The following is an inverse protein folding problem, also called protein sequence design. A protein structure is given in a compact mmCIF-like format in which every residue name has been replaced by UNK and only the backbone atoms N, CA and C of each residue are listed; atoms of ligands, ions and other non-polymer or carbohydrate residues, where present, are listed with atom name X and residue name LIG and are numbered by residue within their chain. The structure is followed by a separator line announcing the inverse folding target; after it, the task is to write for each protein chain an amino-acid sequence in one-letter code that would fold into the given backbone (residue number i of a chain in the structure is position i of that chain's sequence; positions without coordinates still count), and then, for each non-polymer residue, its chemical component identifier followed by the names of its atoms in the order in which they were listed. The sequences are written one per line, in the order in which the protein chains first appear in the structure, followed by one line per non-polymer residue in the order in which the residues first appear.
data_IF_265513745092
#
_entry.id   IF_265513745092
#
_cell.length_a   1.000
_cell.length_b   1.000
_cell.length_c   1.000
_cell.angle_alpha   90.00
_cell.angle_beta   90.00
_cell.angle_gamma   90.00
#
_symmetry.space_group_name_H-M   'P 1'
#
loop_
_entity.id
_entity.type
_entity.pdbx_description
1 polymer ?
#
# COMPACT_ATOMS: atom_id res chain seq x y z
N UNK A 1 16.15 -7.53 11.88
CA UNK A 1 14.35 -6.74 11.94
C UNK A 1 13.80 -8.16 11.75
N UNK A 2 12.60 -8.10 12.99
CA UNK A 2 11.87 -9.95 13.13
C UNK A 2 10.49 -8.78 12.81
N UNK A 3 9.79 -10.06 11.92
CA UNK A 3 8.34 -9.53 11.94
C UNK A 3 7.66 -10.60 12.52
N UNK A 4 6.17 -10.15 12.93
CA UNK A 4 5.13 -11.27 13.72
C UNK A 4 3.59 -10.76 12.39
N UNK A 5 3.20 -12.02 12.53
CA UNK A 5 1.48 -11.22 11.99
C UNK A 5 0.42 -11.03 13.43
N UNK A 6 -0.25 -10.27 13.10
CA UNK A 6 -1.22 -9.44 13.61
C UNK A 6 -2.09 -10.60 14.10
N UNK A 7 -2.40 -11.85 13.88
CA UNK A 7 -2.98 -13.24 14.21
C UNK A 7 -1.78 -13.96 14.88
N UNK A 8 -0.89 -13.98 14.91
CA UNK A 8 0.16 -14.60 15.93
C UNK A 8 1.50 -14.04 16.27
N UNK A 9 1.88 -13.79 17.06
CA UNK A 9 2.68 -13.21 17.65
C UNK A 9 4.24 -13.77 17.91
N UNK A 10 3.74 -14.99 18.43
CA UNK A 10 4.60 -15.89 18.84
C UNK A 10 5.49 -16.78 17.52
N UNK A 11 5.17 -16.49 16.74
CA UNK A 11 5.87 -17.00 15.20
C UNK A 11 6.68 -15.74 14.67
N UNK A 12 8.12 -15.70 14.75
CA UNK A 12 8.86 -14.57 13.95
C UNK A 12 9.48 -14.76 12.75
N UNK A 13 9.46 -13.71 11.75
CA UNK A 13 10.22 -14.19 10.42
C UNK A 13 10.80 -12.99 10.11
N UNK A 14 11.63 -13.50 9.16
CA UNK A 14 12.55 -12.34 8.60
C UNK A 14 11.74 -11.50 7.53
N UNK A 15 12.67 -10.35 6.75
CA UNK A 15 12.00 -9.56 5.55
C UNK A 15 11.86 -10.33 4.15
N UNK A 16 13.05 -11.21 4.50
CA UNK A 16 12.55 -12.46 3.29
C UNK A 16 11.16 -13.19 2.64
N UNK A 17 10.89 -13.73 4.31
CA UNK A 17 9.91 -14.43 3.66
C UNK A 17 8.27 -13.51 3.74
N UNK A 18 8.76 -12.36 4.93
CA UNK A 18 7.33 -11.72 4.93
C UNK A 18 7.64 -11.23 3.49
N UNK A 19 8.32 -10.74 2.71
CA UNK A 19 8.41 -9.86 0.91
C UNK A 19 7.48 -11.17 0.50
N UNK A 20 8.09 -12.29 0.34
CA UNK A 20 7.72 -13.28 -0.56
C UNK A 20 6.52 -13.85 -0.37
N UNK A 21 6.09 -13.96 1.07
CA UNK A 21 4.71 -14.72 1.33
C UNK A 21 3.72 -13.26 1.35
N UNK A 22 4.06 -12.12 1.25
CA UNK A 22 3.22 -10.78 1.20
C UNK A 22 2.20 -11.00 2.21
N UNK A 23 1.46 -12.51 2.50
CA UNK A 23 0.63 -12.80 3.69
C UNK A 23 0.77 -13.87 4.79
N UNK A 24 0.85 -13.77 5.88
CA UNK A 24 0.65 -14.74 6.87
C UNK A 24 0.07 -16.56 6.62
N UNK A 25 0.67 -17.28 7.10
CA UNK A 25 -0.26 -18.62 6.48
C UNK A 25 -1.36 -18.27 7.42
N UNK A 26 -1.60 -18.10 8.87
CA UNK A 26 -2.72 -17.63 9.33
C UNK A 26 -3.70 -16.78 8.84
N UNK A 27 -3.62 -16.42 8.09
CA UNK A 27 -4.12 -15.10 6.98
C UNK A 27 -3.74 -13.64 7.38
N UNK A 28 -3.22 -13.42 8.62
CA UNK A 28 -3.14 -12.57 9.56
C UNK A 28 -1.56 -11.40 8.56
N UNK A 29 -1.72 -10.22 8.79
CA UNK A 29 -1.03 -9.22 8.10
C UNK A 29 0.56 -8.98 8.81
N UNK A 30 1.49 -8.78 8.26
CA UNK A 30 3.03 -9.10 8.71
C UNK A 30 3.25 -7.45 9.32
N UNK A 31 3.80 -7.17 10.40
CA UNK A 31 4.54 -6.11 11.14
C UNK A 31 5.50 -6.53 11.50
N UNK A 32 6.57 -5.30 11.59
CA UNK A 32 7.58 -5.63 12.36
C UNK A 32 7.52 -5.70 14.44
N UNK A 33 7.97 -6.63 14.61
CA UNK A 33 8.14 -7.27 16.05
C UNK A 33 8.36 -5.89 16.66
N UNK A 34 9.16 -5.25 16.23
CA UNK A 34 9.57 -4.04 17.39
C UNK A 34 10.15 -2.48 15.88
N UNK A 35 9.82 -1.61 16.61
CA UNK A 35 9.79 -0.37 15.16
C UNK A 35 11.08 0.75 15.72
N UNK A 36 11.86 0.71 14.72
CA UNK A 36 13.13 2.05 15.13
C UNK A 36 12.14 3.17 15.07
N UNK A 37 12.47 3.89 16.40
CA UNK A 37 12.19 5.24 16.28
C UNK A 37 13.35 6.07 15.56
N UNK A 38 13.65 6.95 14.61
CA UNK A 38 14.19 7.93 14.47
C UNK A 38 14.17 9.10 15.54
N UNK A 39 15.83 9.70 16.37
CA UNK A 39 15.34 10.86 16.84
C UNK A 39 15.32 11.99 16.17
N UNK A 40 15.00 12.92 16.81
CA UNK A 40 15.08 14.48 16.09
C UNK A 40 16.50 14.89 15.45
N UNK A 41 17.67 14.52 15.92
CA UNK A 41 18.71 14.54 14.99
C UNK A 41 18.93 13.75 13.76
N UNK A 42 18.60 12.52 14.01
CA UNK A 42 18.61 11.38 12.47
C UNK A 42 17.43 12.32 11.84
N UNK A 43 16.42 12.79 12.03
CA UNK A 43 15.00 13.13 11.16
C UNK A 43 15.75 14.76 10.76
N UNK A 44 16.19 15.78 11.38
CA UNK A 44 17.17 16.72 10.79
C UNK A 44 18.01 16.35 10.14
N UNK A 45 18.96 15.33 10.06
CA UNK A 45 20.18 14.87 9.18
C UNK A 45 19.21 14.39 7.95
N UNK A 46 17.97 14.15 7.73
CA UNK A 46 17.69 13.63 6.74
C UNK A 46 17.37 14.91 5.58
N UNK A 47 17.03 16.24 5.95
CA UNK A 47 16.11 17.05 5.68
C UNK A 47 17.31 17.59 3.86
N UNK A 48 18.63 16.99 4.12
CA UNK A 48 19.53 17.68 2.67
C UNK A 48 19.71 16.47 1.63
N UNK A 49 19.13 15.25 2.38
CA UNK A 49 18.81 13.36 1.06
C UNK A 49 18.20 14.00 -0.19
N UNK A 50 19.05 13.41 -1.05
CA UNK A 50 17.81 13.21 -2.05
C UNK A 50 17.14 12.23 -1.56
N UNK A 51 15.72 11.91 -2.37
CA UNK A 51 14.77 11.23 -2.17
C UNK A 51 15.03 9.57 -2.55
N UNK A 52 16.17 9.23 -2.73
CA UNK A 52 17.05 7.94 -3.23
C UNK A 52 17.78 7.43 -1.87
N UNK A 53 18.77 8.52 -1.79
CA UNK A 53 19.56 8.34 -0.32
C UNK A 53 18.42 8.44 1.06
N UNK A 54 17.07 9.03 1.28
CA UNK A 54 16.03 8.82 2.32
C UNK A 54 15.68 7.58 1.77
N UNK A 55 15.10 7.10 0.96
CA UNK A 55 15.01 5.86 0.49
C UNK A 55 15.76 4.49 1.15
N UNK A 56 17.19 4.97 0.49
CA UNK A 56 17.72 3.75 1.42
C UNK A 56 18.07 3.82 2.82
N UNK A 57 17.96 5.07 3.61
CA UNK A 57 17.87 5.10 4.87
C UNK A 57 16.68 4.23 5.64
N UNK A 58 15.13 4.71 5.16
CA UNK A 58 14.50 4.36 5.37
C UNK A 58 14.28 2.95 5.39
N UNK A 59 14.45 2.15 4.26
CA UNK A 59 13.94 0.80 3.97
C UNK A 59 15.32 0.00 4.30
N UNK A 60 16.20 0.20 4.35
CA UNK A 60 17.55 -0.46 5.17
C UNK A 60 17.30 -0.83 6.95
N UNK A 61 16.74 -0.08 7.49
CA UNK A 61 15.85 -0.11 9.08
C UNK A 61 15.22 -1.37 8.85
N UNK A 62 14.22 -1.54 8.07
CA UNK A 62 13.42 -2.73 7.81
C UNK A 62 13.94 -4.00 7.03
N UNK A 63 14.51 -3.86 5.93
CA UNK A 63 15.04 -5.38 5.55
C UNK A 63 16.21 -6.29 6.02
N UNK A 64 16.84 -6.02 7.32
CA UNK A 64 17.57 -6.14 7.70
C UNK A 64 18.99 -7.12 7.27
N UNK A 65 19.15 -8.31 7.06
CA UNK A 65 19.82 -9.58 6.04
C UNK A 65 19.50 -9.90 4.69
N UNK A 66 18.43 -9.08 4.63
CA UNK A 66 18.34 -9.28 2.75
C UNK A 66 18.78 -9.45 1.80
N UNK A 67 19.62 -7.92 1.49
CA UNK A 67 20.47 -7.52 1.22
C UNK A 67 21.70 -6.54 1.38
N UNK A 68 22.92 -6.15 0.99
CA UNK A 68 24.02 -5.45 1.17
C UNK A 68 23.57 -3.98 1.03
N UNK A 69 23.85 -2.63 1.84
CA UNK A 69 23.53 -1.31 1.42
C UNK A 69 23.54 -1.16 0.09
N UNK A 70 24.83 -1.45 -0.40
CA UNK A 70 25.23 -1.34 -1.48
C UNK A 70 24.34 -1.35 -2.88
N UNK A 71 23.71 -3.36 -2.33
CA UNK A 71 22.70 -3.87 -3.34
C UNK A 71 21.77 -2.73 -3.31
N UNK A 72 21.29 -2.61 -2.06
CA UNK A 72 20.01 -1.44 -1.61
C UNK A 72 20.03 -0.50 -2.47
N UNK A 73 20.89 0.08 -2.36
CA UNK A 73 21.52 1.56 -3.16
C UNK A 73 21.31 1.52 -4.97
N UNK A 74 21.79 0.72 -5.17
CA UNK A 74 21.86 -0.12 -6.92
C UNK A 74 20.24 0.20 -7.08
N UNK A 75 19.20 -0.94 -6.33
CA UNK A 75 18.39 -1.52 -6.31
C UNK A 75 17.12 -0.03 -6.48
N UNK A 76 17.70 0.60 -5.78
CA UNK A 76 16.68 1.86 -5.11
C UNK A 76 16.83 2.88 -6.41
N UNK A 77 18.12 3.13 -6.96
CA UNK A 77 18.82 3.88 -7.90
C UNK A 77 18.11 3.85 -9.46
N UNK A 78 17.58 2.42 -9.50
CA UNK A 78 17.44 1.36 -10.88
C UNK A 78 15.92 1.42 -10.75
N UNK A 79 14.98 1.52 -9.67
CA UNK A 79 13.85 1.58 -9.22
C UNK A 79 13.25 3.13 -9.56
N UNK A 80 13.95 4.03 -9.02
CA UNK A 80 13.55 5.06 -9.45
C UNK A 80 13.78 6.12 -10.76
N UNK A 81 14.53 5.53 -11.52
CA UNK A 81 15.58 6.16 -12.62
C UNK A 81 14.65 6.11 -13.88
N UNK A 82 13.28 5.37 -13.72
CA UNK A 82 11.77 4.98 -14.84
C UNK A 82 11.17 6.71 -14.36
N UNK A 83 11.22 6.74 -13.34
CA UNK A 83 10.61 8.31 -12.93
C UNK A 83 10.59 9.49 -13.71
N UNK A 84 9.77 10.48 -14.29
CA UNK A 84 9.58 11.47 -15.20
C UNK A 84 9.92 12.57 -14.04
N UNK A 85 10.10 12.64 -12.84
CA UNK A 85 10.21 13.41 -11.89
C UNK A 85 11.72 12.62 -11.12
N UNK A 86 12.92 13.81 -11.33
CA UNK A 86 14.28 13.35 -10.79
C UNK A 86 13.88 13.26 -9.36
N UNK A 87 12.68 13.34 -8.52
CA UNK A 87 13.00 13.25 -7.20
C UNK A 87 11.92 12.74 -6.73
N UNK A 88 11.49 11.48 -7.47
CA UNK A 88 10.54 10.46 -7.88
C UNK A 88 9.10 11.19 -7.45
N UNK A 89 8.53 12.43 -6.10
CA UNK A 89 7.25 12.86 -6.36
C UNK A 89 8.06 14.54 -6.35
N UNK A 90 6.71 15.50 -6.20
CA UNK A 90 6.89 16.92 -6.45
C UNK A 90 6.02 17.27 -5.32
N UNK A 91 6.24 18.15 -4.68
CA UNK A 91 5.18 19.40 -4.07
C UNK A 91 5.35 20.17 -4.42
N UNK A 92 3.82 20.50 -4.47
CA UNK A 92 3.30 21.91 -5.47
C UNK A 92 2.60 22.43 -4.55
N UNK A 93 2.43 24.14 -4.58
CA UNK A 93 1.52 24.77 -4.15
C UNK A 93 0.55 25.78 -4.38
N UNK A 94 -0.70 25.19 -3.20
CA UNK A 94 -2.03 25.76 -4.47
C UNK A 94 -2.78 26.15 -3.68
N UNK A 95 -2.75 27.29 -3.44
CA UNK A 95 -3.52 28.65 -2.66
C UNK A 95 -2.48 28.20 -1.44
N UNK A 96 -3.48 27.99 0.04
CA UNK A 96 -3.18 28.13 0.94
C UNK A 96 -2.21 26.26 2.06
N UNK A 97 -2.47 25.46 0.52
CA UNK A 97 -2.06 24.14 0.91
C UNK A 97 -1.02 23.58 -0.34
N UNK A 98 -0.39 22.25 0.06
CA UNK A 98 0.60 21.34 -0.50
C UNK A 98 -0.04 20.22 -1.32
N UNK A 99 0.14 20.08 -2.26
CA UNK A 99 -0.14 18.74 -2.54
C UNK A 99 1.06 17.85 -3.48
N UNK A 100 1.48 16.82 -2.99
CA UNK A 100 2.23 16.02 -2.88
C UNK A 100 1.85 15.09 -4.93
N UNK A 101 2.33 15.18 -5.72
CA UNK A 101 2.37 14.67 -7.05
C UNK A 101 3.24 13.50 -6.70
N UNK A 102 1.92 12.32 -6.68
CA UNK A 102 2.68 10.64 -6.92
C UNK A 102 2.35 10.18 -8.08
N UNK A 103 2.39 10.83 -9.09
CA UNK A 103 1.75 10.19 -10.46
C UNK A 103 3.01 10.66 -11.66
N UNK A 104 4.43 10.36 -11.16
CA UNK A 104 5.64 10.36 -11.72
C UNK A 104 5.96 9.44 -12.37
N UNK A 105 5.61 8.26 -11.77
CA UNK A 105 5.45 7.27 -12.90
C UNK A 105 5.66 6.59 -14.00
N UNK A 106 5.23 5.01 -14.40
CA UNK A 106 5.28 5.11 -15.73
C UNK A 106 3.96 4.92 -15.96
N UNK A 107 3.02 4.52 -14.72
CA UNK A 107 1.86 4.07 -15.07
C UNK A 107 0.92 5.34 -14.88
N UNK A 108 1.68 6.55 -14.07
CA UNK A 108 1.21 7.71 -13.36
C UNK A 108 0.29 7.67 -12.43
N UNK A 109 0.60 6.31 -11.82
CA UNK A 109 -0.27 5.67 -10.71
C UNK A 109 0.49 5.88 -9.37
N UNK A 110 -0.17 6.62 -7.88
CA UNK A 110 1.23 6.26 -6.88
C UNK A 110 1.47 4.94 -6.49
N UNK A 111 1.02 4.23 -7.33
CA UNK A 111 1.38 2.63 -6.92
C UNK A 111 2.62 2.37 -7.76
N UNK A 112 3.57 2.87 -8.52
CA UNK A 112 4.31 3.15 -9.53
C UNK A 112 5.38 3.10 -7.77
N UNK A 113 5.15 3.69 -7.42
CA UNK A 113 6.71 4.25 -6.35
C UNK A 113 6.56 2.99 -5.64
N UNK A 114 5.89 2.18 -5.45
CA UNK A 114 5.84 0.96 -4.32
C UNK A 114 6.42 -0.35 -5.49
N UNK A 115 5.46 -0.10 -6.61
CA UNK A 115 5.93 -1.20 -7.41
C UNK A 115 7.46 -1.63 -8.23
N UNK A 116 7.41 -0.50 -8.74
CA UNK A 116 9.26 -0.27 -9.32
C UNK A 116 10.26 -0.98 -7.78
N UNK A 117 10.16 -0.87 -6.91
CA UNK A 117 11.11 -1.28 -5.95
C UNK A 117 10.76 -2.67 -5.92
N UNK A 118 9.43 -3.27 -5.54
CA UNK A 118 8.93 -4.51 -5.22
C UNK A 118 9.48 -5.50 -6.58
N UNK A 119 9.57 -5.01 -7.76
CA UNK A 119 9.89 -5.82 -9.31
C UNK A 119 11.30 -6.18 -8.97
N UNK A 120 12.28 -4.92 -8.44
CA UNK A 120 13.49 -5.34 -8.77
C UNK A 120 14.07 -5.98 -7.12
N UNK A 121 13.36 -6.30 -6.39
CA UNK A 121 13.69 -7.04 -5.28
C UNK A 121 13.66 -8.46 -5.31
N UNK A 122 12.49 -8.44 -6.57
CA UNK A 122 11.97 -10.06 -6.59
C UNK A 122 13.06 -9.98 -7.83
N UNK A 123 13.38 -9.75 -8.69
CA UNK A 123 14.74 -10.00 -9.89
C UNK A 123 15.69 -10.50 -8.41
N UNK A 124 16.00 -9.37 -8.07
CA UNK A 124 17.43 -9.24 -6.77
C UNK A 124 17.09 -11.10 -6.30
N UNK A 125 16.10 -10.95 -5.72
CA UNK A 125 16.03 -12.33 -4.76
C UNK A 125 16.05 -13.69 -5.72
N UNK A 126 15.51 -13.44 -6.95
CA UNK A 126 15.06 -15.05 -7.78
C UNK A 126 16.58 -15.16 -8.23
N UNK A 127 17.23 -14.20 -8.68
CA UNK A 127 19.22 -13.95 -9.48
C UNK A 127 19.71 -14.99 -8.66
N UNK A 128 19.59 -14.55 -7.42
CA UNK A 128 20.45 -15.17 -6.28
C UNK A 128 20.32 -16.40 -5.73
N UNK A 129 19.00 -16.67 -5.68
CA UNK A 129 18.28 -18.18 -5.60
C UNK A 129 17.71 -18.89 -6.64
N UNK A 130 18.36 -18.35 -7.60
CA UNK A 130 17.89 -19.44 -9.34
C UNK A 130 16.45 -19.74 -9.38
N UNK A 131 15.49 -19.32 -8.44
CA UNK A 131 14.00 -19.77 -8.43
C UNK A 131 13.30 -19.05 -9.26
N UNK A 132 12.11 -19.55 -9.87
CA UNK A 132 11.27 -18.82 -10.01
C UNK A 132 10.09 -18.97 -9.28
N UNK A 133 9.17 -18.14 -9.99
CA UNK A 133 7.87 -17.61 -8.86
C UNK A 133 6.81 -17.03 -10.22
N UNK A 134 5.32 -17.01 -9.68
CA UNK A 134 4.65 -16.81 -10.44
C UNK A 134 3.84 -15.85 -9.69
N UNK A 135 3.50 -14.50 -9.90
CA UNK A 135 2.76 -13.54 -9.36
C UNK A 135 1.35 -13.53 -9.95
N UNK A 136 0.40 -13.74 -9.17
CA UNK A 136 -1.00 -13.92 -9.42
C UNK A 136 -1.77 -12.61 -9.08
N UNK A 137 -2.45 -11.92 -9.46
CA UNK A 137 -3.29 -10.36 -8.91
C UNK A 137 -4.55 -10.19 -9.45
N UNK A 138 -5.47 -9.93 -9.18
CA UNK A 138 -7.12 -9.09 -9.33
C UNK A 138 -6.64 -7.75 -9.22
N UNK A 139 -7.37 -6.99 -10.03
CA UNK A 139 -7.12 -6.02 -10.01
C UNK A 139 -8.47 -5.22 -11.40
N UNK A 140 -8.58 -4.29 -10.41
CA UNK A 140 -9.41 -2.97 -11.22
C UNK A 140 -9.04 -1.62 -11.98
N UNK A 141 -7.60 -2.25 -12.25
CA UNK A 141 -6.80 -1.39 -13.16
C UNK A 141 -5.70 -0.70 -12.94
N UNK A 142 -5.24 0.03 -11.87
CA UNK A 142 -4.06 0.60 -11.32
C UNK A 142 -3.11 0.08 -11.26
N UNK A 143 -3.65 -1.33 -9.86
CA UNK A 143 -2.38 -1.97 -9.32
C UNK A 143 -1.50 -2.66 -10.45
N UNK A 144 -2.93 -3.60 -11.55
CA UNK A 144 -2.36 -4.24 -12.38
C UNK A 144 -1.35 -3.56 -13.70
N UNK A 145 -1.55 -2.42 -13.45
CA UNK A 145 -0.68 -1.88 -14.68
C UNK A 145 0.72 -1.27 -13.88
N UNK A 146 0.50 -1.55 -12.71
CA UNK A 146 1.91 -0.83 -11.87
C UNK A 146 2.58 -2.41 -11.61
N UNK A 147 1.81 -3.34 -11.68
CA UNK A 147 2.65 -4.63 -11.32
C UNK A 147 3.87 -5.42 -12.38
N UNK A 148 2.41 -4.77 -13.45
CA UNK A 148 2.86 -5.25 -14.91
C UNK A 148 3.72 -4.66 -15.24
N UNK A 149 3.75 -3.03 -15.54
CA UNK A 149 5.20 -2.40 -16.09
C UNK A 149 6.63 -2.82 -14.99
N UNK A 150 6.22 -3.11 -13.45
CA UNK A 150 7.51 -3.37 -12.49
C UNK A 150 7.71 -4.68 -12.82
N UNK A 151 7.56 -5.76 -13.23
CA UNK A 151 7.66 -7.13 -13.93
C UNK A 151 8.10 -7.26 -15.14
N UNK A 152 7.66 -6.53 -16.07
CA UNK A 152 7.99 -6.59 -17.44
C UNK A 152 9.42 -7.15 -18.21
N UNK A 153 9.48 -8.36 -18.42
CA UNK A 153 10.79 -8.27 -18.62
C UNK A 153 11.96 -8.93 -18.10
N UNK A 154 11.50 -9.11 -16.93
CA UNK A 154 12.59 -9.58 -15.98
C UNK A 154 12.36 -10.82 -15.65
N UNK A 155 13.49 -11.53 -15.83
CA UNK A 155 13.75 -13.21 -15.73
C UNK A 155 13.30 -13.76 -14.27
N UNK A 156 12.79 -15.17 -14.54
CA UNK A 156 12.47 -15.64 -13.44
C UNK A 156 11.19 -15.53 -12.64
N UNK A 157 10.42 -14.51 -13.61
CA UNK A 157 9.05 -14.01 -12.42
C UNK A 157 8.56 -14.00 -13.79
N UNK A 158 7.20 -15.13 -13.54
CA UNK A 158 5.66 -14.35 -14.89
C UNK A 158 5.24 -13.54 -13.89
N UNK A 159 4.04 -12.72 -14.71
CA UNK A 159 3.04 -11.94 -13.76
C UNK A 159 1.17 -12.44 -14.48
N UNK A 160 0.51 -13.22 -13.92
CA UNK A 160 -0.65 -13.58 -13.89
C UNK A 160 -1.91 -12.38 -14.01
N UNK A 161 -2.72 -11.28 -14.53
CA UNK A 161 -3.39 -10.35 -14.04
C UNK A 161 -4.58 -10.99 -14.45
N UNK A 162 -5.42 -11.20 -13.39
CA UNK A 162 -7.22 -11.25 -13.83
C UNK A 162 -7.51 -9.60 -13.48
N UNK A 163 -8.53 -9.42 -14.52
CA UNK A 163 -9.29 -8.11 -14.81
C UNK A 163 -10.87 -8.62 -15.28
N UNK A 164 -11.74 -7.58 -14.54
CA UNK A 164 -12.91 -7.96 -15.06
C UNK A 164 -13.29 -7.76 -16.83
N UNK A 165 -13.91 -8.60 -17.82
CA UNK A 165 -14.03 -7.73 -18.72
C UNK A 165 -14.75 -6.91 -19.26
N UNK A 166 -14.42 -5.64 -19.85
CA UNK A 166 -15.19 -4.23 -20.38
C UNK A 166 -15.04 -3.45 -18.92
N UNK A 167 -14.95 -3.72 -18.05
CA UNK A 167 -14.88 -3.13 -16.30
C UNK A 167 -14.04 -1.97 -15.89
N UNK A 168 -12.33 -2.70 -17.04
CA UNK A 168 -11.65 -1.71 -16.67
C UNK A 168 -11.23 -0.16 -17.51
N UNK A 169 -10.78 0.74 -16.95
CA UNK A 169 -11.06 2.14 -17.81
C UNK A 169 -10.05 1.94 -19.35
N UNK A 170 -10.37 2.22 -20.09
CA UNK A 170 -10.03 2.48 -21.61
C UNK A 170 -8.15 2.66 -21.47
N UNK A 171 -7.90 3.53 -20.76
CA UNK A 171 -6.35 3.46 -20.45
C UNK A 171 -5.75 2.66 -19.83
N UNK A 172 -6.08 2.37 -18.56
CA UNK A 172 -5.59 1.20 -17.71
C UNK A 172 -5.40 -0.23 -18.66
N UNK A 173 -6.51 -0.07 -19.24
CA UNK A 173 -6.91 -1.67 -20.17
C UNK A 173 -5.64 -1.57 -20.84
N UNK A 174 -5.25 -0.47 -22.21
CA UNK A 174 -4.22 -0.57 -22.83
C UNK A 174 -2.76 -0.13 -22.07
N UNK A 175 -2.49 0.13 -20.93
CA UNK A 175 -1.77 -0.26 -19.95
C UNK A 175 -1.01 -1.49 -19.57
N UNK A 176 -1.98 -2.14 -19.62
CA UNK A 176 -1.73 -3.74 -19.28
C UNK A 176 -1.67 -4.74 -20.06
N UNK A 177 -2.30 -3.96 -21.39
CA UNK A 177 -2.07 -5.38 -22.92
C UNK A 177 -1.46 -4.60 -23.75
N UNK A 178 -1.05 -3.96 -23.94
CA UNK A 178 -0.28 -3.07 -25.56
C UNK A 178 1.19 -3.74 -25.09
N UNK A 179 1.87 -4.26 -23.88
CA UNK A 179 3.30 -4.76 -24.09
C UNK A 179 2.96 -6.38 -24.18
N UNK A 180 4.43 -6.39 -24.93
CA UNK A 180 4.56 -7.81 -25.83
C UNK A 180 5.57 -8.97 -24.83
N UNK A 181 5.70 -8.65 -23.79
CA UNK A 181 6.58 -9.03 -23.01
C UNK A 181 6.12 -10.54 -22.18
N UNK A 182 7.09 -11.67 -22.62
CA UNK A 182 6.41 -13.19 -23.15
C UNK A 182 5.85 -13.54 -21.10
N UNK A 183 6.60 -12.98 -20.39
CA UNK A 183 6.33 -13.31 -19.07
C UNK A 183 4.87 -12.23 -18.27
N UNK A 184 4.51 -11.58 -19.20
CA UNK A 184 3.54 -11.16 -18.86
C UNK A 184 1.98 -11.77 -19.40
N UNK A 185 0.90 -12.07 -18.72
CA UNK A 185 0.17 -12.77 -18.90
C UNK A 185 -1.45 -12.25 -18.27
N UNK A 186 -2.41 -12.03 -19.17
CA UNK A 186 -3.59 -10.76 -19.27
C UNK A 186 -4.76 -11.28 -19.22
N UNK A 187 -5.72 -11.54 -17.94
CA UNK A 187 -6.75 -12.85 -18.06
C UNK A 187 -8.36 -11.74 -17.67
N UNK A 188 -9.19 -11.69 -18.88
CA UNK A 188 -10.23 -11.05 -18.88
C UNK A 188 -10.87 -11.74 -18.27
N UNK A 189 -11.60 -11.69 -16.77
CA UNK A 189 -12.95 -12.58 -16.60
C UNK A 189 -13.80 -12.03 -16.70
N UNK A 190 -15.34 -12.98 -17.67
CA UNK A 190 -16.71 -12.43 -17.30
C UNK A 190 -16.99 -12.64 -16.28
N UNK A 191 -17.27 -11.58 -15.17
CA UNK A 191 -17.53 -10.97 -13.72
C UNK A 191 -16.97 -9.62 -13.51
N UNK A 192 -17.35 -9.37 -11.98
CA UNK A 192 -16.72 -8.14 -11.54
C UNK A 192 -15.15 -8.46 -11.21
N UNK A 193 -15.02 -7.12 -10.81
CA UNK A 193 -13.97 -7.33 -9.40
C UNK A 193 -13.53 -8.31 -8.37
N UNK A 194 -15.00 -8.51 -7.58
CA UNK A 194 -15.18 -9.53 -6.90
C UNK A 194 -14.36 -11.09 -7.05
N UNK A 195 -15.38 -11.33 -8.14
CA UNK A 195 -15.41 -12.34 -9.17
C UNK A 195 -13.71 -12.69 -9.50
N UNK A 196 -12.95 -11.72 -10.13
CA UNK A 196 -11.38 -11.85 -10.15
C UNK A 196 -10.65 -12.13 -8.50
N UNK A 197 -10.55 -11.19 -7.76
CA UNK A 197 -10.72 -11.18 -6.30
C UNK A 197 -10.59 -12.86 -5.82
N UNK A 198 -12.04 -13.32 -5.90
CA UNK A 198 -12.48 -14.86 -5.08
C UNK A 198 -11.22 -16.05 -5.88
N UNK A 199 -11.15 -15.71 -7.14
CA UNK A 199 -10.48 -16.50 -7.87
C UNK A 199 -8.82 -16.75 -7.42
N UNK A 200 -8.87 -15.20 -7.10
CA UNK A 200 -6.92 -15.56 -6.49
C UNK A 200 -6.89 -16.26 -5.08
N UNK A 201 -7.74 -15.41 -4.50
CA UNK A 201 -8.07 -16.29 -3.24
C UNK A 201 -8.28 -17.75 -2.55
N UNK A 202 -8.77 -18.35 -3.75
CA UNK A 202 -9.41 -19.43 -3.80
C UNK A 202 -7.81 -19.91 -4.43
N UNK A 203 -7.50 -20.07 -5.54
CA UNK A 203 -5.92 -20.22 -5.60
C UNK A 203 -4.92 -20.26 -4.57
N UNK A 204 -4.69 -18.86 -3.63
CA UNK A 204 -3.98 -18.75 -2.57
C UNK A 204 -4.20 -19.83 -1.35
N UNK A 205 -5.57 -20.21 -1.62
CA UNK A 205 -6.03 -21.06 -0.02
C UNK A 205 -5.93 -22.55 -0.76
N UNK A 206 -5.67 -22.92 -1.88
CA UNK A 206 -5.40 -24.43 -2.53
C UNK A 206 -3.48 -24.34 -2.05
N UNK A 207 -3.10 -24.80 -0.78
CA UNK A 207 -2.15 -24.78 -0.67
C UNK A 207 -0.71 -25.84 -1.74
N UNK A 208 -1.66 -26.63 -2.22
CA UNK A 208 -1.47 -28.03 -2.77
C UNK A 208 -0.79 -27.25 -4.60
N UNK A 209 -1.48 -26.19 -5.10
CA UNK A 209 -1.57 -25.71 -6.41
C UNK A 209 -0.57 -24.76 -5.91
N UNK A 210 -0.70 -23.47 -4.87
CA UNK A 210 -0.02 -22.37 -4.62
C UNK A 210 1.68 -22.61 -4.53
N UNK A 211 1.61 -24.29 -3.50
CA UNK A 211 3.39 -24.12 -3.61
C UNK A 211 3.40 -24.76 -4.53
N UNK A 212 3.03 -25.97 -5.57
CA UNK A 212 3.47 -26.54 -6.83
C UNK A 212 3.93 -25.05 -7.51
N UNK A 213 3.10 -24.23 -8.17
CA UNK A 213 3.39 -22.85 -9.13
C UNK A 213 4.25 -21.94 -8.26
N UNK A 214 4.33 -22.18 -6.88
CA UNK A 214 5.08 -20.99 -6.53
C UNK A 214 4.75 -19.63 -6.50
N UNK A 215 3.56 -19.96 -6.01
CA UNK A 215 2.53 -18.50 -6.25
C UNK A 215 2.95 -17.54 -5.35
N UNK A 216 3.12 -15.95 -5.64
CA UNK A 216 3.44 -14.81 -4.99
C UNK A 216 2.36 -13.97 -5.02
N UNK A 217 2.21 -12.66 -4.40
CA UNK A 217 1.53 -11.91 -4.81
C UNK A 217 2.25 -10.10 -4.35
N UNK A 218 1.52 -9.16 -5.22
CA UNK A 218 2.09 -7.99 -5.34
C UNK A 218 0.78 -6.94 -4.32
N UNK A 219 0.05 -7.57 -3.23
CA UNK A 219 -1.00 -7.32 -3.14
C UNK A 219 -0.59 -6.20 -1.90
N UNK A 220 -1.94 -4.90 -2.06
CA UNK A 220 -1.13 -3.70 -1.09
C UNK A 220 -0.98 -4.22 0.49
N UNK A 221 -1.35 -4.95 0.47
CA UNK A 221 -1.29 -5.86 2.39
C UNK A 221 0.38 -6.06 2.06
N UNK A 222 1.42 -6.47 0.82
CA UNK A 222 2.89 -6.52 1.45
C UNK A 222 3.50 -5.82 1.76
N UNK A 223 4.39 -5.82 3.03
CA UNK A 223 4.69 -5.19 3.72
C UNK A 223 5.70 -4.09 3.49
N UNK A 224 6.52 -4.77 2.49
CA UNK A 224 7.46 -3.85 1.49
C UNK A 224 6.87 -2.44 0.78
N UNK A 225 5.41 -3.04 0.47
CA UNK A 225 5.02 -1.70 -0.38
C UNK A 225 4.65 -0.66 0.91
N UNK A 226 3.91 -1.31 1.95
CA UNK A 226 4.40 -0.14 2.87
C UNK A 226 5.51 0.91 3.29
N UNK A 227 6.58 -0.24 3.41
CA UNK A 227 7.54 0.53 3.75
C UNK A 227 8.05 1.54 2.62
N UNK A 228 7.79 1.18 1.45
CA UNK A 228 8.28 1.82 0.13
C UNK A 228 7.29 3.80 0.90
N UNK A 229 6.52 3.52 0.78
CA UNK A 229 5.16 4.46 0.58
C UNK A 229 5.73 5.21 2.04
N UNK A 230 5.94 4.49 3.04
CA UNK A 230 6.41 5.79 4.11
C UNK A 230 7.68 6.82 3.74
N UNK A 231 8.67 6.87 2.61
CA UNK A 231 9.43 7.47 2.53
C UNK A 231 9.05 8.60 1.78
N UNK A 232 8.11 8.64 1.42
CA UNK A 232 7.45 10.09 0.48
C UNK A 232 7.25 10.68 1.58
N UNK A 233 6.16 9.95 2.82
CA UNK A 233 6.03 11.09 3.70
C UNK A 233 7.27 12.07 4.48
N UNK A 234 8.11 11.12 4.91
CA UNK A 234 9.36 11.68 4.99
C UNK A 234 9.71 13.06 4.11
N UNK A 235 10.04 12.11 2.88
CA UNK A 235 10.24 13.42 1.91
C UNK A 235 9.98 14.66 2.04
N UNK A 236 8.43 14.46 1.88
CA UNK A 236 6.97 15.65 1.62
C UNK A 236 7.14 16.37 2.94
N UNK A 237 7.16 16.28 3.86
CA UNK A 237 7.63 16.87 4.88
C UNK A 237 9.12 17.60 5.26
N UNK A 238 9.85 17.71 4.37
CA UNK A 238 11.05 18.06 4.80
C UNK A 238 11.11 19.34 3.40
N UNK A 239 9.87 19.11 2.37
CA UNK A 239 9.63 19.89 1.39
C UNK A 239 8.79 21.16 1.94
N UNK A 240 8.13 20.41 2.82
CA UNK A 240 7.09 21.88 3.39
C UNK A 240 8.05 22.73 4.13
N UNK A 241 7.94 23.90 3.92
CA UNK A 241 8.94 25.26 4.31
C UNK A 241 7.78 25.94 5.65
N UNK A 242 6.58 26.20 5.60
CA UNK A 242 6.00 26.31 6.99
C UNK A 242 5.95 25.39 8.17
N UNK A 243 7.26 25.00 8.64
CA UNK A 243 6.40 24.04 9.64
C UNK A 243 6.68 24.51 11.16
N UNK A 244 5.93 26.04 11.40
CA UNK A 244 5.19 26.31 12.65
C UNK A 244 4.15 26.25 12.92
N UNK A 245 3.11 24.84 12.02
CA UNK A 245 2.01 24.73 11.76
C UNK A 245 2.18 23.06 12.10
N UNK A 246 1.63 22.28 12.60
CA UNK A 246 0.82 21.11 12.96
C UNK A 246 0.85 20.28 11.34
N UNK A 247 1.28 19.84 11.05
CA UNK A 247 1.49 19.09 8.92
C UNK A 247 0.30 18.02 9.36
N UNK A 248 -0.12 18.12 8.90
CA UNK A 248 -1.57 16.99 8.74
C UNK A 248 -1.61 16.60 7.15
N UNK A 249 -1.96 15.36 6.75
CA UNK A 249 -1.85 14.96 5.46
C UNK A 249 -3.22 14.26 4.75
N UNK A 250 -3.92 14.78 3.98
CA UNK A 250 -5.13 14.33 3.51
C UNK A 250 -4.78 13.32 2.65
N UNK A 251 -5.11 12.15 2.56
CA UNK A 251 -4.81 11.04 1.73
C UNK A 251 -6.47 10.42 1.49
N UNK A 252 -6.23 10.80 0.15
CA UNK A 252 -7.52 9.66 -0.44
C UNK A 252 -7.42 7.87 -0.44
N UNK A 253 -8.07 7.38 0.62
CA UNK A 253 -8.01 5.70 0.71
C UNK A 253 -9.18 5.19 0.28
N UNK A 254 -8.24 3.85 -0.14
CA UNK A 254 -8.97 2.49 -0.37
C UNK A 254 -8.72 1.58 0.70
N UNK A 255 -7.75 0.62 0.25
CA UNK A 255 -7.13 -0.14 1.17
C UNK A 255 -6.84 -0.36 2.69
N UNK A 256 -6.36 1.32 3.12
CA UNK A 256 -5.74 2.02 4.19
C UNK A 256 -4.11 1.79 4.02
N UNK A 257 -3.69 1.12 3.02
CA UNK A 257 -2.15 0.80 2.65
C UNK A 257 -1.57 2.51 3.00
N UNK A 258 -1.84 3.28 2.25
CA UNK A 258 -1.08 4.14 1.54
C UNK A 258 -0.87 5.37 3.01
N UNK A 259 -2.02 5.41 3.92
CA UNK A 259 -2.48 6.23 4.99
C UNK A 259 -1.59 5.88 5.90
N UNK A 260 -1.64 4.38 5.74
CA UNK A 260 -1.04 3.29 7.22
C UNK A 260 0.15 3.78 6.90
N UNK A 261 1.08 3.44 5.87
CA UNK A 261 2.81 3.99 5.74
C UNK A 261 2.86 5.43 6.13
N UNK A 262 1.78 6.60 6.20
CA UNK A 262 1.63 7.76 6.96
C UNK A 262 1.87 7.85 8.01
N UNK A 263 1.05 6.79 9.00
CA UNK A 263 0.87 6.37 10.14
C UNK A 263 2.21 5.56 10.91
N UNK A 264 2.90 4.78 10.09
CA UNK A 264 4.36 4.27 10.47
C UNK A 264 5.27 5.06 10.16
N UNK A 265 5.23 6.26 9.05
CA UNK A 265 6.46 7.39 9.16
C UNK A 265 6.10 8.04 11.05
N UNK A 266 4.85 8.51 11.12
CA UNK A 266 4.53 9.09 12.53
C UNK A 266 4.79 7.99 13.36
N UNK A 267 4.62 6.75 14.06
CA UNK A 267 5.16 6.10 14.83
C UNK A 267 7.00 5.60 14.46
N UNK A 268 7.92 6.03 13.39
CA UNK A 268 8.81 6.32 13.60
C UNK A 268 9.49 7.37 13.97
N UNK A 269 9.11 8.51 14.10
CA UNK A 269 9.38 9.67 14.60
C UNK A 269 9.00 11.15 14.21
N UNK A 270 8.29 10.81 12.33
CA UNK A 270 8.14 11.75 11.87
C UNK A 270 7.01 12.93 12.92
N UNK A 271 6.99 14.39 12.74
CA UNK A 271 5.79 14.91 13.43
C UNK A 271 4.84 15.12 12.53
N UNK A 272 4.34 14.20 12.30
CA UNK A 272 2.77 14.37 11.81
C UNK A 272 1.81 14.55 12.69
N UNK A 273 0.89 15.36 12.46
CA UNK A 273 -0.23 16.09 13.85
C UNK A 273 -1.29 14.96 13.49
N UNK A 274 -1.78 14.97 12.11
CA UNK A 274 -3.51 14.17 11.87
C UNK A 274 -3.19 13.30 10.57
N UNK A 275 -3.29 12.33 10.43
CA UNK A 275 -3.27 11.55 8.97
C UNK A 275 -5.28 12.11 8.79
N UNK A 276 -5.38 12.28 7.41
CA UNK A 276 -6.83 12.54 6.98
C UNK A 276 -7.17 11.68 6.38
N UNK A 277 -7.72 10.52 6.29
CA UNK A 277 -9.02 9.66 6.04
C UNK A 277 -9.99 10.08 4.76
N UNK A 278 -9.48 10.28 3.70
CA UNK A 278 -10.47 11.14 2.61
C UNK A 278 -11.31 9.23 1.78
N UNK A 279 -12.51 9.41 1.78
CA UNK A 279 -13.48 8.21 1.49
C UNK A 279 -14.18 8.83 -0.03
N UNK A 280 -14.32 8.17 -0.73
CA UNK A 280 -15.77 8.58 -1.56
C UNK A 280 -17.11 8.00 -1.30
N UNK A 281 -17.68 7.70 -2.24
CA UNK A 281 -18.91 6.76 -1.13
C UNK A 281 -18.95 5.98 -0.58
N UNK A 282 -18.12 5.17 -0.77
CA UNK A 282 -17.84 3.86 0.31
C UNK A 282 -16.94 4.31 0.79
N UNK A 283 -17.90 4.35 2.37
CA UNK A 283 -17.37 5.45 3.37
C UNK A 283 -16.69 4.56 4.79
N UNK A 284 -16.82 3.50 4.50
CA UNK A 284 -16.27 2.31 5.77
C UNK A 284 -15.51 2.41 6.75
N UNK A 285 -14.54 3.51 6.05
CA UNK A 285 -13.21 4.20 6.60
C UNK A 285 -13.81 5.20 7.61
N UNK A 286 -14.39 6.37 7.11
CA UNK A 286 -14.66 7.17 7.52
C UNK A 286 -16.14 6.78 8.69
N UNK A 287 -16.93 6.25 8.26
CA UNK A 287 -17.52 5.22 9.64
C UNK A 287 -16.98 4.35 10.75
N UNK A 288 -15.87 4.11 10.42
CA UNK A 288 -15.15 3.56 11.20
C UNK A 288 -14.56 4.10 12.27
N UNK A 289 -13.55 5.58 11.31
CA UNK A 289 -12.89 6.58 12.29
C UNK A 289 -13.71 7.36 12.85
N UNK A 290 -14.61 8.01 12.40
CA UNK A 290 -15.68 8.85 12.63
C UNK A 290 -16.74 8.45 13.85
N UNK A 291 -17.11 7.31 14.24
CA UNK A 291 -18.24 6.88 14.55
C UNK A 291 -17.83 5.14 15.56
N UNK A 292 -16.74 4.59 15.22
CA UNK A 292 -16.36 3.37 15.55
C UNK A 292 -17.23 2.12 14.65
N UNK A 293 -17.78 2.51 13.97
CA UNK A 293 -18.45 1.63 13.32
C UNK A 293 -17.92 1.28 11.74
N UNK A 294 -17.20 -0.40 11.95
CA UNK A 294 -16.58 -1.07 11.11
C UNK A 294 -17.92 -1.91 10.62
N UNK A 295 -18.89 -1.60 9.14
CA UNK A 295 -19.66 -1.90 8.75
C UNK A 295 -19.76 -2.14 7.20
N UNK A 296 -19.74 -3.89 6.78
CA UNK A 296 -19.59 -3.97 5.28
C UNK A 296 -21.35 -3.56 4.55
N UNK A 297 -20.95 -2.51 3.68
CA UNK A 297 -21.95 -2.26 2.95
C UNK A 297 -21.97 -2.84 1.44
N UNK A 298 -22.93 -2.59 0.53
CA UNK A 298 -22.84 -2.74 -0.69
C UNK A 298 -21.96 -2.04 -1.55
N UNK A 299 -21.15 -2.06 -2.29
CA UNK A 299 -19.85 -1.29 -3.14
C UNK A 299 -20.97 -0.32 -4.18
N UNK A 300 -20.50 0.91 -4.26
CA UNK A 300 -20.98 1.59 -4.98
C UNK A 300 -19.83 1.70 -6.15
N UNK A 301 -20.40 1.64 -7.32
CA UNK A 301 -19.50 2.20 -8.62
C UNK A 301 -19.10 3.81 -8.83
N UNK A 302 -17.51 3.96 -8.38
CA UNK A 302 -17.43 5.67 -8.66
C UNK A 302 -16.58 6.12 -9.57
N UNK A 303 -16.23 7.32 -10.15
CA UNK A 303 -15.30 7.49 -10.40
C UNK A 303 -14.07 7.90 -10.12
N UNK A 304 -14.00 6.90 -8.78
CA UNK A 304 -12.46 6.77 -8.09
C UNK A 304 -12.15 5.42 -7.96
N UNK A 305 -12.19 4.41 -9.21
CA UNK A 305 -12.91 2.25 -8.75
C UNK A 305 -11.45 2.06 -7.54
N UNK A 306 -10.33 2.72 -7.87
CA UNK A 306 -9.40 2.24 -6.69
C UNK A 306 -9.96 2.27 -5.04
N UNK A 307 -10.72 3.37 -4.81
CA UNK A 307 -11.44 3.67 -3.73
C UNK A 307 -12.64 3.08 -3.39
N UNK A 308 -13.33 2.38 -4.47
CA UNK A 308 -14.48 1.57 -4.60
C UNK A 308 -14.29 0.25 -3.20
N UNK A 309 -14.14 0.29 -2.20
CA UNK A 309 -13.80 -1.15 -0.85
C UNK A 309 -14.99 -0.81 -0.12
N UNK A 310 -14.84 -1.98 0.63
CA UNK A 310 -16.23 -1.92 1.69
C UNK A 310 -14.84 -2.93 2.26
N UNK A 311 -14.02 -3.44 2.55
CA UNK A 311 -13.13 -4.13 3.05
C UNK A 311 -11.53 -3.59 3.02
N UNK A 312 -11.20 -2.68 3.90
CA UNK A 312 -10.02 -1.66 3.59
C UNK A 312 -8.84 -3.04 4.17
N UNK A 313 -7.95 -3.38 3.73
CA UNK A 313 -7.43 -5.47 4.15
C UNK A 313 -6.16 -4.40 5.13
N UNK A 314 -5.90 -3.22 4.62
CA UNK A 314 -4.48 -2.69 5.81
C UNK A 314 -5.27 -1.97 6.91
N UNK A 315 -6.35 -2.29 7.41
CA UNK A 315 -6.92 -1.60 8.29
C UNK A 315 -6.80 -2.40 9.59
N UNK A 316 -6.56 -3.98 9.43
CA UNK A 316 -6.09 -5.36 10.21
C UNK A 316 -5.53 -4.47 11.32
N UNK A 317 -4.17 -4.18 10.76
CA UNK A 317 -2.87 -3.55 11.51
C UNK A 317 -3.40 -2.30 12.40
N UNK A 318 -4.24 -1.58 11.92
CA UNK A 318 -4.38 -0.34 13.10
C UNK A 318 -5.49 -0.93 14.11
N UNK A 319 -6.64 -2.32 14.04
CA UNK A 319 -6.84 -3.01 14.33
C UNK A 319 -5.87 -3.82 15.48
N UNK A 320 -4.61 -4.33 15.00
CA UNK A 320 -4.28 -5.39 16.05
C UNK A 320 -3.19 -3.82 16.72
N UNK A 321 -3.03 -2.83 16.37
CA UNK A 321 -2.35 -1.70 17.76
C UNK A 321 -3.68 -1.23 18.50
N UNK A 322 -4.64 -0.61 17.94
CA UNK A 322 -5.65 -0.66 19.19
C UNK A 322 -5.96 -1.48 20.31
N UNK A 323 -5.95 -3.62 19.59
CA UNK A 323 -6.35 -3.98 20.49
C UNK A 323 -4.87 -3.75 21.85
N UNK A 324 -3.85 -3.04 21.70
CA UNK A 324 -3.09 -2.92 22.64
C UNK A 324 -1.77 -4.26 21.90
N UNK A 325 -2.07 -4.94 20.70
CA UNK A 325 -1.04 -5.73 20.04
C UNK A 325 -1.55 -7.00 20.32
N UNK A 326 -2.56 -7.48 21.20
CA UNK A 326 -3.36 -8.81 21.36
C UNK A 326 -3.69 -9.54 19.85
N UNK A 327 -3.32 -10.82 19.76
CA UNK A 327 -3.54 -11.45 18.69
C UNK A 327 -5.57 -12.22 18.90
N UNK A 328 -5.49 -12.19 20.14
CA UNK A 328 -6.90 -13.06 20.12
C UNK A 328 -7.92 -11.93 19.95
N UNK A 329 -7.76 -10.82 20.33
CA UNK A 329 -8.69 -9.67 20.04
C UNK A 329 -8.86 -9.25 18.71
N UNK A 330 -7.45 -9.28 18.25
CA UNK A 330 -7.75 -9.22 16.16
C UNK A 330 -8.19 -10.19 16.32
N UNK A 331 -8.23 -11.59 16.09
CA UNK A 331 -8.53 -12.25 15.53
C UNK A 331 -10.17 -12.74 16.12
N UNK A 332 -10.78 -12.24 16.81
CA UNK A 332 -12.08 -12.07 17.19
C UNK A 332 -12.75 -11.25 16.17
N UNK A 333 -11.84 -9.77 15.87
CA UNK A 333 -12.37 -8.85 15.24
C UNK A 333 -12.41 -9.11 13.93
N UNK A 334 -11.54 -9.93 13.22
CA UNK A 334 -11.39 -9.91 12.32
C UNK A 334 -12.32 -11.00 11.77
N UNK A 335 -12.89 -11.27 12.28
CA UNK A 335 -13.73 -13.16 12.51
C UNK A 335 -15.21 -12.15 12.47
N UNK A 336 -14.97 -11.25 13.56
CA UNK A 336 -16.93 -10.65 13.63
C UNK A 336 -16.61 -10.38 11.68
N UNK A 337 -15.89 -9.31 11.51
CA UNK A 337 -15.94 -8.77 10.28
C UNK A 337 -16.53 -9.97 9.01
N UNK A 338 -15.92 -10.50 9.36
CA UNK A 338 -16.31 -11.85 8.02
C UNK A 338 -17.35 -12.59 8.31
N UNK A 339 -17.25 -13.28 9.17
CA UNK A 339 -19.15 -13.97 9.66
C UNK A 339 -20.02 -12.98 10.04
N UNK A 340 -19.88 -11.96 10.49
CA UNK A 340 -21.06 -10.73 10.57
C UNK A 340 -21.60 -9.44 9.89
N UNK A 341 -20.43 -9.55 8.99
CA UNK A 341 -19.76 -8.27 7.98
C UNK A 341 -19.51 -6.66 9.05
N UNK A 342 -19.16 -6.84 9.97
CA UNK A 342 -19.46 -6.19 10.71
C UNK A 342 -18.33 -5.61 12.47
N UNK A 343 -17.82 -4.82 12.86
CA UNK A 343 -17.27 -4.50 13.53
C UNK A 343 -16.79 -3.27 14.30
N UNK A 344 -17.51 -4.01 16.24
CA UNK A 344 -17.65 -1.85 16.42
C UNK A 344 -16.27 -2.05 16.69
N UNK A 345 -16.09 -0.42 17.26
CA UNK A 345 -14.49 -0.35 17.80
C UNK A 345 -14.83 0.53 19.10
N UNK A 346 -15.30 0.50 20.13
CA UNK A 346 -15.10 1.08 21.42
C UNK A 346 -15.06 2.27 21.47
N UNK A 347 -15.47 3.16 22.25
CA UNK A 347 -15.16 4.59 22.65
C UNK A 347 -13.57 4.98 23.26
N UNK A 348 -13.21 3.75 24.10
CA UNK A 348 -11.71 3.93 24.18
C UNK A 348 -10.65 4.02 22.98
N UNK A 349 -11.14 2.75 22.26
CA UNK A 349 -10.25 2.72 21.00
C UNK A 349 -10.75 3.81 19.90
N UNK A 350 -11.92 4.41 19.91
CA UNK A 350 -12.07 5.54 19.20
C UNK A 350 -10.94 6.98 19.40
N UNK A 351 -11.19 7.02 21.09
CA UNK A 351 -10.37 7.84 20.96
C UNK A 351 -8.82 8.09 21.25
N UNK A 352 -8.17 6.38 20.77
CA UNK A 352 -6.91 6.51 20.81
C UNK A 352 -6.70 6.62 19.01
N UNK A 353 -7.98 6.29 18.42
CA UNK A 353 -7.61 6.51 16.83
C UNK A 353 -7.77 7.73 16.97
N UNK A 354 -8.60 8.71 16.88
CA UNK A 354 -8.70 10.13 17.39
C UNK A 354 -7.82 11.02 17.44
N UNK A 355 -6.75 10.28 18.35
CA UNK A 355 -5.66 10.89 18.32
C UNK A 355 -4.13 11.07 17.06
N UNK A 356 -4.71 10.22 16.16
CA UNK A 356 -3.93 9.99 14.76
C UNK A 356 -4.32 10.28 13.63
N UNK A 357 -5.84 9.92 13.97
CA UNK A 357 -6.70 10.02 12.73
C UNK A 357 -7.76 10.84 13.07
N UNK A 358 -8.18 11.94 11.24
CA UNK A 358 -9.53 12.31 10.98
C UNK A 358 -9.71 11.53 10.06
N UNK A 359 -11.64 11.89 9.35
CA UNK A 359 -12.20 11.42 8.28
C UNK A 359 -12.86 12.46 7.42
N UNK A 360 -12.78 11.90 6.11
CA UNK A 360 -13.88 12.73 5.54
C UNK A 360 -14.23 11.79 4.59
N UNK A 361 -15.39 12.20 3.67
CA UNK A 361 -16.13 10.74 2.76
C UNK A 361 -16.88 12.48 2.06
N UNK A 362 -16.66 12.05 0.44
CA UNK A 362 -17.14 13.24 -0.48
C UNK A 362 -18.06 12.23 -1.62
N UNK A 363 -19.15 13.11 -2.38
CA UNK A 363 -19.81 11.97 -2.87
C UNK A 363 -19.23 12.92 -4.20
N UNK A 364 -19.96 12.10 -5.75
CA UNK A 364 -19.42 12.10 -7.02
C UNK A 364 -19.56 13.42 -7.31
N UNK A 365 -20.80 14.49 -7.11
CA UNK A 365 -20.93 15.70 -7.83
C UNK A 365 -19.84 16.51 -6.89
N UNK A 366 -19.90 16.50 -5.30
CA UNK A 366 -18.80 17.43 -4.73
C UNK A 366 -17.59 17.11 -4.94
N UNK A 367 -16.71 15.80 -5.64
CA UNK A 367 -15.63 15.27 -6.07
C UNK A 367 -15.93 16.45 -7.55
N UNK A 368 -16.43 16.13 -9.06
CA UNK A 368 -16.82 16.69 -9.98
C UNK A 368 -16.81 17.97 -9.36
N UNK A 369 -17.73 18.67 -8.37
CA UNK A 369 -17.45 20.37 -8.46
C UNK A 369 -16.05 20.51 -7.96
N UNK A 370 -15.44 19.94 -7.42
CA UNK A 370 -13.88 20.42 -6.89
C UNK A 370 -13.03 20.62 -7.88
N UNK A 371 -13.16 19.33 -8.66
CA UNK A 371 -11.94 19.25 -9.94
C UNK A 371 -12.11 20.78 -10.74
N UNK A 372 -13.70 21.00 -10.91
CA UNK A 372 -13.97 21.87 -11.61
C UNK A 372 -13.80 23.44 -11.51
N UNK A 373 -13.45 23.67 -9.85
CA UNK A 373 -13.44 24.52 -9.42
C UNK A 373 -11.91 25.03 -9.07
N UNK A 374 -10.71 23.56 -8.64
CA UNK A 374 -9.86 23.98 -9.06
C UNK A 374 -9.22 23.96 -10.36
N UNK A 375 -9.44 23.48 -11.50
CA UNK A 375 -9.18 23.88 -12.96
C UNK A 375 -9.56 25.00 -13.52
N UNK A 376 -10.18 25.79 -12.80
CA UNK A 376 -10.42 27.27 -12.85
C UNK A 376 -9.82 28.11 -12.18
N UNK A 377 -8.86 27.74 -11.42
CA UNK A 377 -7.92 28.94 -10.43
C UNK A 377 -6.47 28.55 -11.27
#
# INVERSE_FOLDING_TARGET
MEYISTRNSSKTFNFKEVFIKGLADDGGLFIPKSLNKFSEAEIDSFKKLSYQDLAKNIIFSFIGDFMSENDLSRIIDKSYSVFREKNVVKLIKVGDRSVLELFHGPTLAFKDVAMQLLGNFYEYYLNNENEKINIVVATSGDTGAAAIDAIKGKKNVNIFVLHPHNRVSSVQRKLMTTGKEQNVINIAINGNFDDCQNLVKSMFADKIFSNEIRMSGVNSINWARIIAQSVYYFYSYFLVEDKDRPLNFSVPTGNFGDVYAGYLAKKMGLPINKLVVATNQNDILHRAISKGSYEVEKVTETISPSMDIQIASNFERLIYDLNDCDDAKTINAMKDIREKGKYIIDQERLNKINTDFLSSKMSEEEVLETIKKVHEK
#
